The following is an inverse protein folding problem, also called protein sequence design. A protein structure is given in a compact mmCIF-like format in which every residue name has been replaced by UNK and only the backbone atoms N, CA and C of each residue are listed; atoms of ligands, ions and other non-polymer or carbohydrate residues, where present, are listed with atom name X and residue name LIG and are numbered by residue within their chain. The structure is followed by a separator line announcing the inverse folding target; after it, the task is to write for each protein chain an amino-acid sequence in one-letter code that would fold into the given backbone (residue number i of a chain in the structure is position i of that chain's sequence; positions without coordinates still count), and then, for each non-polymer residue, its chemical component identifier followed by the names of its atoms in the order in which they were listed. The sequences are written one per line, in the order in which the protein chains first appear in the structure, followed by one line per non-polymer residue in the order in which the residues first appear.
data_IF_697821130462
#
_entry.id   IF_697821130462
#
_cell.length_a   1.000
_cell.length_b   1.000
_cell.length_c   1.000
_cell.angle_alpha   90.00
_cell.angle_beta   90.00
_cell.angle_gamma   90.00
#
_symmetry.space_group_name_H-M   'P 1'
#
loop_
_entity.id
_entity.type
_entity.pdbx_description
1 polymer ?
#
# COMPACT_ATOMS: atom_id res chain seq x y z
N UNK A 1 -15.88 36.58 -39.50
CA UNK A 1 -14.28 36.28 -38.47
C UNK A 1 -14.42 34.69 -38.50
N UNK A 2 -13.38 34.29 -39.15
CA UNK A 2 -13.33 32.87 -39.57
C UNK A 2 -12.11 32.25 -38.10
N UNK A 3 -13.27 31.95 -37.12
CA UNK A 3 -12.29 31.27 -36.47
C UNK A 3 -11.36 30.21 -36.77
N UNK A 4 -9.94 30.37 -35.88
CA UNK A 4 -8.26 29.32 -36.53
C UNK A 4 -8.56 27.91 -36.06
N UNK A 5 -8.34 27.42 -37.30
CA UNK A 5 -8.91 26.07 -37.33
C UNK A 5 -8.24 25.38 -35.83
N UNK A 6 -7.25 25.83 -36.05
CA UNK A 6 -6.54 25.32 -34.38
C UNK A 6 -7.75 25.01 -32.98
N UNK A 7 -8.67 26.09 -32.65
CA UNK A 7 -10.01 26.24 -31.69
C UNK A 7 -10.86 25.84 -32.37
N UNK A 8 -11.38 25.26 -33.35
CA UNK A 8 -12.24 24.44 -33.68
C UNK A 8 -11.65 23.21 -33.21
N UNK A 9 -10.15 22.35 -33.34
CA UNK A 9 -10.28 21.80 -33.07
C UNK A 9 -9.97 21.11 -31.38
N UNK A 10 -9.45 22.42 -30.66
CA UNK A 10 -9.78 22.05 -29.03
C UNK A 10 -11.09 22.24 -28.70
N UNK A 11 -12.21 22.89 -29.37
CA UNK A 11 -13.42 22.65 -29.20
C UNK A 11 -14.38 21.39 -29.33
N UNK A 12 -13.63 21.07 -30.65
CA UNK A 12 -14.31 19.15 -30.66
C UNK A 12 -12.94 18.08 -29.84
N UNK A 13 -12.21 18.72 -29.24
CA UNK A 13 -11.79 17.38 -28.58
C UNK A 13 -12.18 17.91 -27.00
N UNK A 14 -12.37 18.61 -26.35
CA UNK A 14 -13.32 18.99 -25.61
C UNK A 14 -14.47 18.52 -25.48
N UNK A 15 -15.47 18.48 -26.61
CA UNK A 15 -16.41 18.15 -26.79
C UNK A 15 -16.79 16.27 -26.81
N UNK A 16 -15.35 15.95 -27.09
CA UNK A 16 -15.21 14.41 -26.69
C UNK A 16 -15.19 14.36 -25.31
N UNK A 17 -13.93 14.89 -24.57
CA UNK A 17 -13.77 14.36 -22.99
C UNK A 17 -15.02 14.79 -22.60
N UNK A 18 -16.05 15.68 -22.47
CA UNK A 18 -16.80 15.72 -21.73
C UNK A 18 -17.97 14.85 -21.97
N UNK A 19 -18.27 14.33 -22.75
CA UNK A 19 -19.53 13.21 -23.16
C UNK A 19 -19.19 11.90 -22.32
N UNK A 20 -18.14 12.23 -22.29
CA UNK A 20 -17.13 10.55 -21.50
C UNK A 20 -17.69 10.52 -20.32
N UNK A 21 -18.83 11.34 -19.59
CA UNK A 21 -19.21 11.13 -17.66
C UNK A 21 -19.17 10.22 -17.58
N UNK A 22 -17.97 8.74 -16.65
CA UNK A 22 -18.13 7.65 -16.14
C UNK A 22 -19.94 7.74 -15.40
N UNK A 23 -20.33 6.48 -15.30
CA UNK A 23 -21.54 6.28 -14.65
C UNK A 23 -21.19 6.55 -13.29
N UNK A 24 -22.05 7.29 -12.46
CA UNK A 24 -21.97 7.22 -10.92
C UNK A 24 -21.61 5.44 -10.47
N UNK A 25 -22.20 4.60 -10.92
CA UNK A 25 -21.66 2.94 -10.97
C UNK A 25 -20.42 2.39 -11.03
N UNK A 26 -20.03 2.96 -12.33
CA UNK A 26 -18.44 2.56 -12.65
C UNK A 26 -17.07 3.70 -11.84
N UNK A 27 -17.85 4.90 -10.97
CA UNK A 27 -17.15 5.32 -9.92
C UNK A 27 -16.97 4.35 -8.65
N UNK A 28 -18.12 4.26 -8.26
CA UNK A 28 -17.82 3.50 -7.39
C UNK A 28 -17.45 2.59 -6.61
N UNK A 29 -17.41 1.42 -8.42
CA UNK A 29 -17.26 -0.09 -8.48
C UNK A 29 -15.35 -0.03 -8.42
N UNK A 30 -15.02 1.22 -9.40
CA UNK A 30 -13.65 1.63 -9.50
C UNK A 30 -13.00 2.27 -8.21
N UNK A 31 -14.03 3.40 -7.35
CA UNK A 31 -13.14 3.47 -5.65
C UNK A 31 -13.36 1.82 -5.05
N UNK A 32 -14.10 0.97 -4.63
CA UNK A 32 -13.88 -0.51 -4.37
C UNK A 32 -12.98 -1.39 -5.20
N UNK A 33 -12.75 -1.51 -5.59
CA UNK A 33 -11.74 -1.78 -6.68
C UNK A 33 -10.03 -1.16 -5.66
N UNK A 34 -9.99 -0.43 -5.85
CA UNK A 34 -8.82 0.75 -5.05
C UNK A 34 -8.67 -0.26 -3.88
N UNK A 35 -9.86 0.19 -3.32
CA UNK A 35 -9.16 0.24 -1.89
C UNK A 35 -9.16 -1.72 -1.38
N UNK A 36 -9.66 -2.34 -2.27
CA UNK A 36 -9.29 -3.92 -1.88
C UNK A 36 -8.15 -4.37 -2.22
N UNK A 37 -7.72 -3.79 -3.06
CA UNK A 37 -6.05 -3.73 -3.71
C UNK A 37 -5.62 -3.43 -2.24
N UNK A 38 -5.56 -2.10 -1.96
CA UNK A 38 -4.66 -1.08 -1.05
C UNK A 38 -4.50 -2.33 0.21
N UNK A 39 -5.69 -3.19 0.57
CA UNK A 39 -6.01 -3.95 1.55
C UNK A 39 -5.16 -5.02 1.44
N UNK A 40 -5.31 -5.64 0.15
CA UNK A 40 -4.56 -7.03 0.31
C UNK A 40 -2.97 -6.88 0.09
N UNK A 41 -2.75 -5.42 -0.20
CA UNK A 41 -1.41 -5.07 -0.30
C UNK A 41 -0.45 -5.02 1.60
N UNK A 42 -1.34 -4.36 2.16
CA UNK A 42 -0.97 -4.39 3.28
C UNK A 42 -1.21 -5.78 4.05
N UNK A 43 -1.88 -6.56 4.14
CA UNK A 43 -1.80 -8.25 4.39
C UNK A 43 -0.54 -8.86 3.57
N UNK A 44 -0.11 -8.53 2.78
CA UNK A 44 1.05 -9.27 1.72
C UNK A 44 2.19 -8.70 2.47
N UNK A 45 2.57 -7.32 2.22
CA UNK A 45 3.51 -6.64 2.55
C UNK A 45 3.78 -6.78 4.53
N UNK A 46 2.91 -7.06 5.31
CA UNK A 46 2.87 -7.78 6.62
C UNK A 46 3.18 -8.84 6.57
N UNK A 47 2.78 -9.96 5.73
CA UNK A 47 3.04 -11.30 5.84
C UNK A 47 4.89 -11.52 5.23
N UNK A 48 5.47 -10.75 4.32
CA UNK A 48 6.80 -10.19 4.30
C UNK A 48 7.61 -9.70 4.88
N UNK A 49 6.84 -8.86 6.03
CA UNK A 49 7.83 -8.36 6.91
C UNK A 49 8.11 -9.18 7.70
N UNK A 50 7.03 -10.11 8.42
CA UNK A 50 7.31 -11.09 9.46
C UNK A 50 8.39 -12.30 9.11
N UNK A 51 7.55 -13.19 7.95
CA UNK A 51 8.14 -13.82 7.18
C UNK A 51 9.83 -13.68 7.32
N UNK A 52 10.30 -12.99 6.25
CA UNK A 52 11.38 -12.63 6.05
C UNK A 52 12.15 -12.32 7.47
N UNK A 53 11.36 -10.96 8.24
CA UNK A 53 12.09 -10.93 9.34
C UNK A 53 12.54 -11.58 10.22
N UNK A 54 11.03 -12.59 10.79
CA UNK A 54 11.91 -13.56 11.53
C UNK A 54 12.93 -14.92 11.18
N UNK A 55 13.27 -14.79 9.49
CA UNK A 55 14.55 -15.57 8.83
C UNK A 55 15.40 -14.99 9.64
N UNK A 56 15.53 -13.66 9.52
CA UNK A 56 16.84 -12.93 10.08
C UNK A 56 17.02 -12.96 11.68
N UNK A 57 16.41 -14.17 12.15
CA UNK A 57 16.59 -14.54 13.76
C UNK A 57 16.89 -15.91 13.91
N UNK A 58 17.32 -16.43 12.58
CA UNK A 58 17.79 -17.98 12.77
C UNK A 58 19.27 -18.06 13.14
N UNK A 59 19.46 -18.73 14.10
CA UNK A 59 20.95 -19.42 14.57
C UNK A 59 21.88 -19.47 13.06
N UNK A 60 23.07 -18.73 13.24
CA UNK A 60 24.21 -18.65 12.60
C UNK A 60 24.84 -19.75 12.78
N UNK A 61 25.20 -20.69 11.96
CA UNK A 61 25.84 -21.84 12.63
C UNK A 61 27.14 -21.62 12.50
N UNK A 62 28.05 -21.81 14.22
CA UNK A 62 29.62 -21.41 13.81
C UNK A 62 29.77 -19.57 14.99
N UNK A 63 28.46 -19.49 15.06
CA UNK A 63 28.46 -18.20 16.36
C UNK A 63 27.83 -18.79 17.89
N UNK A 64 29.06 -18.65 18.63
CA UNK A 64 27.56 -18.47 20.02
C UNK A 64 27.15 -17.98 20.74
N UNK A 65 27.07 -16.17 19.81
CA UNK A 65 26.48 -15.33 20.32
C UNK A 65 26.10 -14.80 18.91
N UNK A 66 24.78 -14.49 18.53
CA UNK A 66 24.40 -13.56 17.55
C UNK A 66 24.44 -12.11 17.74
N UNK A 67 25.44 -11.59 16.63
CA UNK A 67 26.05 -10.12 16.34
C UNK A 67 24.40 -9.38 16.82
N UNK A 68 24.14 -8.58 17.58
CA UNK A 68 23.01 -7.79 17.84
C UNK A 68 22.38 -6.52 16.67
N UNK A 69 23.35 -6.70 15.80
CA UNK A 69 23.27 -5.70 14.82
C UNK A 69 22.44 -6.93 13.33
N UNK A 70 22.59 -8.07 13.00
CA UNK A 70 22.48 -9.22 12.43
C UNK A 70 20.98 -8.57 12.31
N UNK A 71 19.88 -9.34 13.06
CA UNK A 71 18.61 -9.63 12.74
C UNK A 71 18.10 -7.53 12.47
N UNK A 72 19.07 -6.76 12.95
CA UNK A 72 18.09 -5.25 12.63
C UNK A 72 18.52 -4.74 11.87
N UNK A 73 19.49 -4.71 10.57
CA UNK A 73 20.11 -4.76 9.42
C UNK A 73 18.79 -5.70 8.15
N UNK A 74 18.54 -7.22 8.94
CA UNK A 74 17.61 -7.77 8.40
C UNK A 74 16.71 -7.19 8.02
N UNK A 75 15.80 -7.09 9.25
CA UNK A 75 14.56 -6.38 9.41
C UNK A 75 14.62 -4.87 8.67
N UNK A 76 15.58 -4.08 9.21
CA UNK A 76 15.39 -2.81 8.32
C UNK A 76 15.56 -3.11 6.96
N UNK A 77 16.45 -3.75 6.02
CA UNK A 77 16.50 -4.52 4.82
C UNK A 77 15.26 -5.09 3.93
N UNK A 78 14.64 -5.85 5.01
CA UNK A 78 12.71 -6.59 4.89
C UNK A 78 11.83 -5.02 4.65
N UNK A 79 11.98 -4.00 5.71
CA UNK A 79 11.26 -2.63 5.78
C UNK A 79 11.22 -2.26 4.31
N UNK A 80 12.99 -1.88 4.21
CA UNK A 80 13.28 -0.65 2.94
C UNK A 80 12.61 -1.63 1.63
N UNK A 81 12.62 -2.54 1.46
CA UNK A 81 12.10 -4.07 0.55
C UNK A 81 11.29 -3.47 0.33
N UNK A 82 9.92 -3.85 1.22
CA UNK A 82 8.81 -3.52 1.35
C UNK A 82 7.75 -2.39 0.87
N UNK A 83 8.53 -1.01 1.58
CA UNK A 83 8.44 0.22 1.22
C UNK A 83 8.46 0.51 -0.42
N UNK A 84 9.76 0.28 -1.01
CA UNK A 84 9.93 0.27 -2.06
C UNK A 84 8.99 -0.42 -3.05
N UNK A 85 8.76 -1.79 -2.75
CA UNK A 85 7.64 -2.35 -3.41
C UNK A 85 6.11 -2.21 -3.74
N UNK A 86 6.24 -1.78 -2.08
CA UNK A 86 4.02 -1.74 -1.91
C UNK A 86 4.16 -0.01 -1.60
N UNK A 87 4.83 0.74 -1.38
CA UNK A 87 4.85 1.87 -0.67
C UNK A 87 3.81 3.03 -1.85
N UNK A 88 3.99 2.87 -3.03
CA UNK A 88 2.91 3.12 -3.93
C UNK A 88 1.67 2.83 -4.27
N UNK A 89 1.10 1.49 -3.56
CA UNK A 89 -0.45 1.10 -3.45
C UNK A 89 -0.84 1.44 -2.01
N UNK A 90 -0.37 1.06 -0.89
CA UNK A 90 -0.63 1.40 0.49
C UNK A 90 -0.17 2.62 1.18
N UNK A 91 1.23 2.96 0.99
CA UNK A 91 2.17 3.68 1.76
C UNK A 91 2.65 2.50 2.45
N UNK A 92 2.52 1.43 2.55
CA UNK A 92 3.09 0.05 3.29
C UNK A 92 3.56 0.08 5.06
N UNK A 93 2.22 0.42 5.11
CA UNK A 93 2.18 0.97 7.23
C UNK A 93 2.97 -0.15 7.90
N UNK A 94 2.21 -1.30 7.37
CA UNK A 94 2.75 -2.84 8.07
C UNK A 94 2.75 -2.93 9.17
N UNK A 95 1.60 -1.81 10.31
CA UNK A 95 1.90 -1.96 11.67
C UNK A 95 1.02 -0.87 11.76
N UNK A 96 -0.08 -1.36 12.88
CA UNK A 96 -1.12 -0.99 13.53
C UNK A 96 -0.96 0.74 14.09
N UNK A 97 -0.09 0.54 14.39
CA UNK A 97 0.44 1.81 14.98
C UNK A 97 0.67 2.96 14.17
N UNK A 98 1.38 2.73 13.30
CA UNK A 98 1.48 3.52 11.94
C UNK A 98 0.33 4.04 11.32
N UNK A 99 -0.66 2.82 11.20
CA UNK A 99 -1.81 3.33 11.08
C UNK A 99 -2.50 4.07 11.64
N UNK A 100 -2.50 4.08 12.73
CA UNK A 100 -3.21 4.95 14.17
C UNK A 100 -2.43 6.09 13.58
N UNK A 101 -1.35 6.53 13.38
CA UNK A 101 -0.48 8.11 13.47
C UNK A 101 -1.13 8.40 11.75
N UNK A 102 -1.18 7.49 10.98
CA UNK A 102 -1.84 8.17 9.45
C UNK A 102 -3.04 8.59 9.46
N UNK A 103 -4.06 7.84 10.83
CA UNK A 103 -5.14 8.56 11.27
C UNK A 103 -5.40 9.93 11.78
N UNK A 104 -4.74 9.97 12.85
CA UNK A 104 -4.32 11.18 13.49
C UNK A 104 -3.84 12.08 12.72
N UNK A 105 -3.36 11.85 11.86
CA UNK A 105 -2.50 12.90 10.95
C UNK A 105 -3.69 12.94 9.61
N UNK A 106 -4.90 12.79 9.43
CA UNK A 106 -5.86 13.04 8.40
C UNK A 106 -5.72 12.43 7.13
N UNK A 107 -4.38 11.68 7.11
CA UNK A 107 -3.66 11.37 5.67
C UNK A 107 -4.94 10.03 5.36
N UNK A 108 -5.52 9.04 6.26
CA UNK A 108 -6.45 8.63 6.02
C UNK A 108 -7.81 8.17 6.83
N UNK A 109 -8.79 7.52 6.05
CA UNK A 109 -10.39 7.49 6.62
C UNK A 109 -10.31 6.34 7.62
N UNK A 110 -11.00 6.85 8.49
CA UNK A 110 -11.33 5.64 9.78
C UNK A 110 -11.46 4.34 9.42
N UNK A 111 -12.62 3.98 8.51
CA UNK A 111 -13.04 2.66 7.97
C UNK A 111 -12.33 2.23 7.43
N UNK A 112 -10.87 2.86 6.52
CA UNK A 112 -9.89 2.01 5.87
C UNK A 112 -8.91 1.56 6.92
N UNK A 113 -8.76 2.59 7.59
CA UNK A 113 -7.41 2.57 8.71
C UNK A 113 -8.21 1.04 10.07
N UNK A 114 -9.45 1.03 10.16
CA UNK A 114 -9.55 -0.45 10.25
C UNK A 114 -9.15 -1.65 9.72
N UNK A 115 -9.65 -1.62 8.43
CA UNK A 115 -9.59 -2.77 7.74
C UNK A 115 -8.00 -2.75 7.38
N UNK A 116 -7.26 -2.18 6.91
CA UNK A 116 -5.26 -1.77 7.36
C UNK A 116 -5.39 -2.82 8.49
N UNK A 117 -5.91 -2.41 10.20
CA UNK A 117 -4.98 -2.96 11.16
C UNK A 117 -5.69 -4.50 11.33
N UNK A 118 -6.66 -4.97 10.78
CA UNK A 118 -7.68 -6.27 10.19
C UNK A 118 -6.43 -6.88 9.35
N UNK A 119 -6.03 -6.56 8.40
CA UNK A 119 -5.07 -6.61 7.18
C UNK A 119 -4.04 -7.40 7.69
N UNK A 120 -3.50 -6.28 8.98
CA UNK A 120 -2.26 -6.71 9.35
C UNK A 120 -1.79 -7.65 10.12
N UNK A 121 -2.93 -7.49 11.06
CA UNK A 121 -3.05 -8.73 12.13
C UNK A 121 -3.43 -10.20 11.39
N UNK A 122 -3.99 -10.24 10.11
CA UNK A 122 -4.43 -11.51 9.55
C UNK A 122 -3.18 -11.94 9.00
N UNK A 123 -2.14 -11.09 8.17
CA UNK A 123 -1.01 -11.19 7.47
C UNK A 123 0.03 -11.78 9.06
N UNK A 124 -0.04 -11.28 9.94
CA UNK A 124 0.67 -11.70 11.58
C UNK A 124 0.19 -13.36 11.62
N UNK A 125 -0.81 -13.54 11.71
CA UNK A 125 -1.09 -14.97 12.13
C UNK A 125 -1.06 -15.84 11.24
N UNK A 126 -1.13 -15.26 9.31
CA UNK A 126 -0.68 -16.36 8.33
C UNK A 126 0.31 -17.23 8.62
N UNK A 127 1.20 -15.94 9.26
CA UNK A 127 3.13 -16.02 8.72
C UNK A 127 3.43 -17.12 10.04
N UNK A 128 2.60 -17.00 11.67
CA UNK A 128 2.94 -17.19 12.52
C UNK A 128 2.49 -18.74 12.83
N UNK A 129 1.40 -19.02 12.20
CA UNK A 129 0.52 -20.53 12.17
C UNK A 129 1.66 -21.82 11.20
#
# INVERSE_FOLDING_TARGET
MTIPAANQMANVIQGFDTKVQPSRMKIMMNWWSVQFKVIVSEFTTTMLLLFLGCMTTIPLDGFDIHPPMYSAIGFGTVVLFNIASFGHISGAHMNPSVTLSALLWGNLTLPLGIAYVIAQCLGAIVVYL
#
